data_IF_281929616392
#
_entry.id   IF_281929616392
#
_cell.length_a   1.000
_cell.length_b   1.000
_cell.length_c   1.000
_cell.angle_alpha   90.00
_cell.angle_beta   90.00
_cell.angle_gamma   90.00
#
_symmetry.space_group_name_H-M   'P 1'
#
loop_
_entity.id
_entity.type
_entity.pdbx_description
1 polymer ?
#
# COMPACT_ATOMS: atom_id res chain seq x y z
N UNK A 1 7.68 -20.48 8.48
CA UNK A 1 8.04 -19.20 10.42
C UNK A 1 9.14 -18.41 9.76
N UNK A 2 8.76 -17.03 9.34
CA UNK A 2 10.04 -16.07 9.45
C UNK A 2 10.09 -15.72 10.69
N UNK A 3 11.15 -16.11 10.63
CA UNK A 3 12.40 -15.45 11.93
C UNK A 3 13.20 -13.91 11.54
N UNK A 4 12.35 -13.24 12.49
CA UNK A 4 13.75 -11.63 12.45
C UNK A 4 14.59 -12.22 13.55
N UNK A 5 15.54 -11.50 13.17
CA UNK A 5 16.78 -11.66 14.09
C UNK A 5 16.34 -10.95 16.14
N UNK A 6 15.45 -10.90 16.17
CA UNK A 6 14.65 -10.40 17.43
C UNK A 6 13.41 -10.87 17.71
N UNK A 7 13.03 -11.72 17.73
CA UNK A 7 11.85 -13.09 18.17
C UNK A 7 10.74 -12.19 18.07
N UNK A 8 10.19 -10.91 17.35
CA UNK A 8 8.69 -9.80 16.73
C UNK A 8 7.86 -10.67 15.67
N UNK A 9 7.11 -10.85 16.27
CA UNK A 9 6.03 -12.08 15.45
C UNK A 9 4.57 -11.09 15.35
N UNK A 10 4.91 -10.01 13.97
CA UNK A 10 3.61 -9.32 13.85
C UNK A 10 2.39 -10.24 13.62
N UNK A 11 1.65 -10.48 14.04
CA UNK A 11 -0.19 -10.86 13.71
C UNK A 11 -0.77 -10.25 12.67
N UNK A 12 -1.51 -10.61 11.74
CA UNK A 12 -2.41 -10.08 11.02
C UNK A 12 -3.36 -10.73 10.80
N UNK A 13 -4.88 -10.13 9.68
CA UNK A 13 -5.58 -10.85 9.74
C UNK A 13 -5.50 -12.07 9.53
N UNK A 14 -6.11 -13.59 8.82
CA UNK A 14 -5.91 -14.71 8.48
C UNK A 14 -6.41 -14.02 6.84
N UNK A 15 -6.41 -14.83 5.90
CA UNK A 15 -7.19 -14.59 4.48
C UNK A 15 -7.36 -15.82 4.14
N UNK A 16 -8.81 -15.93 3.71
CA UNK A 16 -9.87 -17.17 3.46
C UNK A 16 -9.33 -17.19 1.85
N UNK A 17 -8.51 -18.84 1.73
CA UNK A 17 -8.13 -19.06 0.30
C UNK A 17 -7.04 -18.10 -0.48
N UNK A 18 -6.08 -17.36 0.24
CA UNK A 18 -5.54 -16.57 0.07
C UNK A 18 -4.09 -17.75 -1.01
N UNK A 19 -4.20 -17.24 -2.52
CA UNK A 19 -3.29 -17.67 -3.15
C UNK A 19 -2.31 -16.50 -3.57
N UNK A 20 -0.92 -17.28 -3.21
CA UNK A 20 0.52 -16.41 -3.22
C UNK A 20 0.42 -15.99 -4.78
N UNK A 21 1.26 -14.93 -5.10
CA UNK A 21 0.92 -14.71 -6.26
C UNK A 21 2.26 -15.80 -7.31
N UNK A 22 3.14 -16.63 -6.58
CA UNK A 22 3.90 -17.07 -7.34
C UNK A 22 2.77 -18.53 -7.21
N UNK A 23 1.96 -18.92 -7.11
CA UNK A 23 1.00 -19.71 -7.01
C UNK A 23 0.23 -19.80 -8.41
N UNK A 24 0.10 -18.55 -9.12
CA UNK A 24 -0.88 -18.01 -10.07
C UNK A 24 -0.27 -18.00 -11.42
N UNK A 25 -0.54 -19.23 -12.35
CA UNK A 25 0.10 -19.32 -13.47
C UNK A 25 -0.25 -17.85 -14.68
N UNK A 26 -1.13 -17.45 -14.57
CA UNK A 26 -1.23 -16.18 -15.46
C UNK A 26 -2.07 -14.88 -14.39
N UNK A 27 -0.57 -13.84 -14.19
CA UNK A 27 -1.36 -12.30 -13.20
C UNK A 27 -2.61 -11.91 -14.40
N UNK A 28 -3.61 -12.18 -13.54
CA UNK A 28 -4.62 -10.74 -13.92
C UNK A 28 -4.01 -9.46 -14.71
N UNK A 29 -4.34 -9.02 -15.50
CA UNK A 29 -3.67 -7.57 -15.97
C UNK A 29 -4.50 -6.03 -15.07
N UNK A 30 -5.79 -7.10 -14.83
CA UNK A 30 -6.21 -5.87 -13.64
C UNK A 30 -5.16 -5.86 -12.01
N UNK A 31 -4.99 -7.03 -11.59
CA UNK A 31 -3.90 -6.93 -10.71
C UNK A 31 -3.01 -6.29 -10.77
N UNK A 32 -2.53 -6.12 -11.55
CA UNK A 32 -0.96 -6.01 -11.94
C UNK A 32 -0.72 -3.93 -12.41
N UNK A 33 -2.09 -3.78 -12.70
CA UNK A 33 -2.30 -2.31 -12.72
C UNK A 33 -3.12 -1.54 -11.19
N UNK A 34 -3.46 -2.34 -10.18
CA UNK A 34 -3.80 -2.10 -9.12
C UNK A 34 -2.80 -2.35 -8.04
N UNK A 35 -1.93 -3.21 -8.28
CA UNK A 35 -0.20 -2.92 -7.62
C UNK A 35 0.53 -2.04 -8.12
N UNK A 36 0.76 -1.53 -9.32
CA UNK A 36 1.16 -0.16 -9.97
C UNK A 36 0.67 0.73 -9.28
N UNK A 37 -0.77 1.13 -9.29
CA UNK A 37 -0.95 1.97 -8.94
C UNK A 37 -0.85 2.29 -7.19
N UNK A 38 -1.12 1.22 -6.49
CA UNK A 38 -0.88 1.24 -5.00
C UNK A 38 0.36 1.30 -4.38
N UNK A 39 1.25 1.11 -5.38
CA UNK A 39 2.81 1.46 -5.29
C UNK A 39 3.34 2.98 -5.84
N UNK A 40 2.29 3.15 -6.41
CA UNK A 40 2.44 4.79 -6.97
C UNK A 40 2.33 5.86 -5.68
N UNK A 41 0.92 5.32 -5.37
CA UNK A 41 0.34 6.33 -4.49
C UNK A 41 0.76 6.07 -2.79
N UNK A 42 1.66 5.06 -2.54
CA UNK A 42 2.16 4.94 -1.05
C UNK A 42 3.84 4.78 -1.10
N UNK A 43 4.27 4.38 -2.14
CA UNK A 43 5.87 4.13 -2.47
C UNK A 43 6.45 2.50 -1.62
N UNK A 44 5.19 1.90 -1.66
CA UNK A 44 5.50 0.68 -1.03
C UNK A 44 6.66 0.28 -2.69
N UNK A 45 7.54 -0.73 -2.03
CA UNK A 45 8.82 -0.80 -2.91
C UNK A 45 9.03 -2.27 -3.52
N UNK A 46 8.59 -3.61 -2.29
CA UNK A 46 8.71 -4.70 -2.36
C UNK A 46 7.40 -5.56 -3.34
N UNK A 47 6.34 -5.11 -3.83
CA UNK A 47 5.08 -5.45 -4.14
C UNK A 47 5.63 -5.76 -5.50
N UNK A 48 6.15 -5.01 -6.22
CA UNK A 48 7.16 -5.41 -7.61
C UNK A 48 8.13 -6.14 -8.13
N UNK A 49 8.87 -6.95 -7.31
CA UNK A 49 9.19 -7.57 -7.03
C UNK A 49 9.66 -8.99 -6.33
N UNK A 50 8.41 -9.07 -5.28
CA UNK A 50 8.18 -9.95 -4.27
C UNK A 50 7.22 -10.52 -4.52
N UNK A 51 6.88 -11.95 -5.47
CA UNK A 51 5.76 -12.36 -5.79
C UNK A 51 5.20 -13.14 -4.46
N UNK A 52 5.52 -12.81 -2.98
CA UNK A 52 5.71 -13.26 -2.09
C UNK A 52 4.89 -12.51 -0.84
N UNK A 53 4.67 -11.17 -1.51
CA UNK A 53 4.02 -9.90 -0.51
C UNK A 53 2.39 -9.87 -0.91
N UNK A 54 2.18 -10.21 -1.93
CA UNK A 54 1.22 -10.12 -2.36
C UNK A 54 0.27 -11.52 -3.02
N UNK A 55 -0.79 -11.27 -3.24
CA UNK A 55 -2.12 -12.75 -4.17
C UNK A 55 -3.31 -12.32 -4.34
N UNK A 56 -3.82 -13.56 -4.23
CA UNK A 56 -5.32 -13.37 -4.19
C UNK A 56 -6.46 -14.05 -3.35
N UNK A 57 -7.30 -13.64 -2.46
CA UNK A 57 -8.23 -14.74 -1.92
C UNK A 57 -9.07 -15.21 -2.79
N UNK A 58 -10.00 -16.12 -2.18
CA UNK A 58 -10.85 -16.80 -2.93
C UNK A 58 -11.73 -16.57 -3.73
N UNK A 59 -12.06 -15.10 -3.51
CA UNK A 59 -13.08 -14.01 -4.55
C UNK A 59 -11.87 -13.49 -5.85
N UNK A 60 -10.75 -13.89 -5.91
CA UNK A 60 -10.17 -13.56 -6.48
C UNK A 60 -9.39 -11.96 -6.38
N UNK A 61 -9.80 -11.07 -5.31
CA UNK A 61 -9.63 -9.96 -5.22
C UNK A 61 -8.00 -9.88 -4.57
N UNK A 62 -7.36 -8.83 -4.91
CA UNK A 62 -6.16 -8.57 -4.58
C UNK A 62 -5.97 -8.34 -2.92
N UNK A 63 -5.02 -8.99 -2.77
CA UNK A 63 -4.34 -9.05 -1.31
C UNK A 63 -2.89 -9.05 -0.83
N UNK A 64 -2.55 -7.87 0.10
CA UNK A 64 -1.01 -7.42 -0.03
C UNK A 64 -1.08 -8.06 1.93
N UNK A 65 -0.05 -8.81 1.73
CA UNK A 65 0.36 -9.55 3.05
C UNK A 65 1.57 -9.20 3.87
N UNK A 66 2.18 -8.68 3.19
CA UNK A 66 3.48 -7.83 3.76
C UNK A 66 3.86 -6.52 3.16
N UNK A 67 4.20 -5.57 3.30
CA UNK A 67 4.99 -4.69 2.20
C UNK A 67 6.33 -3.35 3.35
N UNK A 68 7.31 -3.42 2.87
CA UNK A 68 7.99 -2.44 2.65
C UNK A 68 7.77 -1.03 2.11
N UNK A 69 7.69 0.06 3.68
CA UNK A 69 7.31 1.77 2.77
C UNK A 69 9.15 2.29 2.89
N UNK A 70 9.36 3.04 1.88
CA UNK A 70 10.28 4.02 1.44
C UNK A 70 10.17 5.20 1.46
N UNK A 71 10.75 5.76 2.76
CA UNK A 71 10.83 7.51 2.16
C UNK A 71 11.44 7.94 1.64
N UNK A 72 11.01 7.85 0.05
CA UNK A 72 11.55 8.46 -0.63
C UNK A 72 10.87 9.84 -1.35
N UNK A 73 11.61 11.10 -1.81
CA UNK A 73 11.10 11.92 -2.51
C UNK A 73 10.83 12.27 -3.86
N UNK A 74 10.10 10.86 -4.37
CA UNK A 74 10.24 10.82 -5.42
C UNK A 74 9.43 11.47 -6.28
N UNK A 75 9.20 11.98 -7.25
CA UNK A 75 8.59 13.20 -8.24
C UNK A 75 7.11 12.55 -8.34
N UNK A 76 6.10 12.65 -7.39
CA UNK A 76 4.96 12.34 -7.94
C UNK A 76 3.99 12.95 -8.95
N UNK A 77 4.66 13.59 -9.97
CA UNK A 77 4.24 13.70 -11.16
C UNK A 77 4.37 12.88 -12.24
N UNK A 78 5.81 12.54 -11.48
CA UNK A 78 6.75 11.80 -12.75
C UNK A 78 6.29 10.65 -12.42
N UNK A 79 6.03 9.78 -11.27
CA UNK A 79 5.08 8.51 -10.51
C UNK A 79 3.62 8.53 -11.58
N UNK A 80 2.54 9.69 -11.17
CA UNK A 80 1.41 9.66 -11.96
C UNK A 80 1.66 9.37 -13.50
N UNK A 81 2.67 10.41 -14.43
CA UNK A 81 2.75 10.10 -15.79
C UNK A 81 3.04 9.53 -16.06
N UNK A 82 4.16 8.47 -15.74
CA UNK A 82 4.38 7.19 -16.06
C UNK A 82 3.16 6.10 -15.72
N UNK A 83 2.87 5.93 -14.81
CA UNK A 83 1.51 5.13 -14.50
C UNK A 83 0.08 5.54 -16.10
N UNK A 84 0.49 6.35 -16.36
CA UNK A 84 -1.13 6.60 -17.16
C UNK A 84 -0.11 6.89 -18.42
N UNK A 85 1.02 6.36 -18.87
CA UNK A 85 1.64 6.13 -20.52
C UNK A 85 1.33 5.17 -20.91
N UNK A 86 0.95 4.19 -20.18
CA UNK A 86 0.91 2.82 -21.22
C UNK A 86 -0.54 2.27 -21.10
N UNK A 87 -1.04 1.84 -21.92
CA UNK A 87 -2.42 1.06 -21.87
C UNK A 87 -3.58 1.61 -21.66
N UNK A 88 -3.80 3.36 -22.01
CA UNK A 88 -4.31 4.51 -21.43
C UNK A 88 -6.05 4.19 -20.67
N UNK A 89 -6.61 3.64 -21.34
CA UNK A 89 -8.12 3.01 -21.53
C UNK A 89 -8.10 2.01 -20.28
N UNK A 90 -7.49 1.14 -20.63
CA UNK A 90 -7.27 -0.10 -19.51
C UNK A 90 -7.09 0.35 -17.90
N UNK A 91 -6.10 1.16 -18.12
CA UNK A 91 -5.68 1.75 -16.92
C UNK A 91 -6.64 2.30 -16.48
N UNK A 92 -6.99 3.47 -16.96
CA UNK A 92 -8.15 4.32 -16.41
C UNK A 92 -9.10 4.08 -16.13
N UNK A 93 -9.82 2.63 -16.79
CA UNK A 93 -10.91 2.20 -16.26
C UNK A 93 -10.90 1.41 -14.73
N UNK A 94 -9.81 0.54 -14.89
CA UNK A 94 -8.82 -0.70 -13.88
C UNK A 94 -8.63 0.24 -12.42
N UNK A 95 -7.80 1.91 -12.83
CA UNK A 95 -7.44 2.60 -11.76
C UNK A 95 -8.44 2.96 -10.96
N UNK A 96 -9.32 4.06 -12.03
CA UNK A 96 -10.29 4.78 -11.10
C UNK A 96 -11.54 3.95 -10.79
N UNK A 97 -11.29 2.99 -11.04
CA UNK A 97 -12.60 1.85 -10.27
C UNK A 97 -11.98 1.71 -8.91
N UNK A 98 -10.72 0.83 -8.92
CA UNK A 98 -9.90 0.70 -7.84
C UNK A 98 -9.80 1.79 -6.53
N UNK A 99 -9.31 2.92 -7.29
CA UNK A 99 -9.07 4.62 -6.48
C UNK A 99 -10.22 4.49 -5.67
N UNK A 100 -11.54 4.90 -6.19
CA UNK A 100 -12.55 4.93 -5.78
C UNK A 100 -13.18 3.75 -4.62
N UNK A 101 -13.06 2.50 -5.02
CA UNK A 101 -13.02 1.36 -3.63
C UNK A 101 -12.24 1.68 -2.78
N UNK A 102 -11.33 1.79 -3.07
CA UNK A 102 -9.80 2.24 -1.72
C UNK A 102 -10.31 2.85 -0.82
N UNK A 103 -10.84 4.44 -1.23
CA UNK A 103 -11.25 5.05 -0.51
C UNK A 103 -9.87 5.47 0.14
N UNK A 104 -8.27 5.96 -0.40
CA UNK A 104 -7.28 5.62 0.04
C UNK A 104 -6.92 6.94 1.00
N UNK A 105 -7.17 8.46 1.10
CA UNK A 105 -7.22 9.39 1.65
C UNK A 105 -8.16 9.21 2.94
N UNK A 106 -8.99 8.74 3.08
CA UNK A 106 -10.30 8.82 4.01
C UNK A 106 -9.07 7.47 5.20
N UNK A 107 -9.28 6.71 4.51
CA UNK A 107 -8.27 5.63 4.92
C UNK A 107 -6.79 5.92 5.70
N UNK A 108 -5.95 6.40 5.11
CA UNK A 108 -4.75 7.18 5.70
C UNK A 108 -4.85 8.33 6.59
N UNK A 109 -5.84 9.06 6.65
CA UNK A 109 -6.36 9.78 8.19
C UNK A 109 -7.02 8.69 9.26
N UNK A 110 -7.79 7.68 8.99
CA UNK A 110 -8.36 7.15 9.71
C UNK A 110 -7.43 6.26 10.54
N UNK A 111 -6.51 5.27 9.67
CA UNK A 111 -4.89 4.99 10.23
C UNK A 111 -4.25 5.82 10.89
N UNK A 112 -4.00 6.88 10.67
CA UNK A 112 -3.49 7.99 11.16
C UNK A 112 -3.45 8.49 12.54
N UNK A 113 -5.01 8.75 12.62
CA UNK A 113 -5.77 8.83 14.22
C UNK A 113 -5.54 7.67 15.05
N UNK A 114 -5.69 6.51 14.10
CA UNK A 114 -5.46 5.04 15.34
C UNK A 114 -3.90 5.15 16.14
N UNK A 115 -2.86 5.68 14.92
CA UNK A 115 -1.51 5.58 15.53
C UNK A 115 -1.39 6.40 16.51
N UNK A 116 -1.98 7.69 16.19
CA UNK A 116 -1.61 8.53 17.32
C UNK A 116 -2.37 8.17 19.11
N UNK A 117 -3.44 7.46 18.84
CA UNK A 117 -4.14 7.35 19.73
C UNK A 117 -3.39 6.13 20.73
N UNK A 118 -2.82 5.06 19.90
CA UNK A 118 -1.58 4.12 20.10
C UNK A 118 -0.63 4.91 20.79
N UNK A 119 -0.15 5.68 20.20
CA UNK A 119 1.12 6.45 20.32
C UNK A 119 0.24 7.41 22.18
N UNK A 120 -0.38 7.62 22.08
CA UNK A 120 -0.44 8.19 23.25
C UNK A 120 -1.23 6.98 24.51
N UNK A 121 -1.36 5.62 24.12
CA UNK A 121 -1.47 4.63 25.37
C UNK A 121 -0.11 4.04 25.85
N UNK A 122 0.75 4.06 24.81
CA UNK A 122 2.19 3.39 24.84
C UNK A 122 2.80 4.95 26.06
N UNK A 123 2.54 5.92 25.53
CA UNK A 123 3.16 7.28 26.62
C UNK A 123 2.43 6.79 28.06
N UNK A 124 0.91 6.74 28.37
CA UNK A 124 0.46 6.65 29.39
C UNK A 124 1.09 5.26 30.33
N UNK A 125 1.17 4.06 29.87
CA UNK A 125 1.89 2.95 30.45
C UNK A 125 3.65 3.34 30.25
N UNK A 126 4.12 4.45 29.81
CA UNK A 126 5.75 4.36 30.36
C UNK A 126 6.40 3.60 29.14
N UNK A 127 6.13 2.96 28.02
CA UNK A 127 6.36 2.59 26.99
C UNK A 127 7.04 2.97 26.00
N UNK A 128 8.78 2.83 26.38
CA UNK A 128 9.31 3.76 25.31
C UNK A 128 9.42 3.21 23.91
N UNK A 129 9.23 3.99 23.11
CA UNK A 129 8.97 3.94 21.71
C UNK A 129 9.92 4.88 21.03
N UNK A 130 10.56 4.02 20.03
CA UNK A 130 11.54 5.47 18.75
C UNK A 130 10.75 5.43 17.97
N UNK A 131 9.82 6.75 17.55
CA UNK A 131 9.14 7.09 16.78
C UNK A 131 10.30 7.06 15.27
N UNK A 132 10.24 6.95 14.24
CA UNK A 132 10.78 6.81 12.61
C UNK A 132 10.27 8.50 12.73
N UNK A 133 11.62 9.11 12.39
CA UNK A 133 11.60 10.54 12.48
C UNK A 133 11.15 10.64 10.80
N UNK A 134 10.69 10.00 10.34
CA UNK A 134 10.45 10.38 8.76
C UNK A 134 8.99 10.33 8.42
N UNK A 135 7.99 10.07 9.65
CA UNK A 135 7.02 9.22 9.52
C UNK A 135 6.09 10.25 8.74
N UNK A 136 6.17 11.51 9.62
CA UNK A 136 5.19 12.70 9.29
C UNK A 136 5.48 13.05 7.71
N UNK A 137 6.80 12.99 7.24
CA UNK A 137 7.32 13.58 6.05
C UNK A 137 6.75 12.44 4.61
N UNK A 138 6.81 10.79 5.19
CA UNK A 138 5.82 9.79 4.60
C UNK A 138 4.85 10.33 4.23
N UNK A 139 3.91 10.77 5.52
CA UNK A 139 2.34 10.86 5.51
C UNK A 139 1.90 11.98 4.31
N UNK A 140 2.56 13.07 4.68
CA UNK A 140 2.64 14.43 3.74
C UNK A 140 2.93 13.59 2.04
N UNK A 141 3.41 12.68 2.05
CA UNK A 141 4.16 12.59 0.86
C UNK A 141 2.83 11.76 0.30
N UNK A 142 2.65 10.79 0.87
CA UNK A 142 1.43 9.78 0.12
C UNK A 142 0.43 10.48 0.04
N UNK A 143 -0.26 11.74 1.02
CA UNK A 143 -1.24 12.29 0.61
C UNK A 143 -1.69 13.02 -0.48
N UNK A 144 -0.13 14.14 -0.62
CA UNK A 144 -0.10 14.62 -1.50
C UNK A 144 -0.19 13.65 -3.49
N UNK A 145 0.27 12.26 -3.34
CA UNK A 145 0.42 11.35 -4.45
C UNK A 145 -0.82 11.15 -4.58
N UNK A 146 -1.85 10.56 -3.41
CA UNK A 146 -2.80 10.46 -3.47
C UNK A 146 -4.32 11.32 -3.97
N UNK A 147 -3.75 12.37 -3.67
CA UNK A 147 -4.38 13.77 -4.23
C UNK A 147 -4.14 14.30 -5.53
N UNK A 148 -3.24 14.26 -6.04
CA UNK A 148 -2.81 14.40 -7.35
C UNK A 148 -2.72 13.16 -8.25
N UNK A 149 -3.14 11.48 -7.61
CA UNK A 149 -3.59 10.70 -8.74
C UNK A 149 -5.22 10.94 -8.94
N UNK A 150 -5.58 11.28 -7.84
CA UNK A 150 -7.26 11.74 -8.09
C UNK A 150 -7.49 12.30 -9.02
N UNK A 151 -6.84 13.80 -9.45
CA UNK A 151 -6.79 15.03 -10.37
C UNK A 151 -7.22 14.27 -11.76
N UNK A 152 -6.11 12.67 -12.05
CA UNK A 152 -6.13 12.18 -13.31
C UNK A 152 -7.19 11.47 -13.41
N UNK A 153 -8.09 10.82 -12.50
CA UNK A 153 -9.51 10.15 -12.53
C UNK A 153 -11.00 11.53 -12.79
N UNK A 154 -10.68 12.23 -12.75
CA UNK A 154 -11.49 13.47 -12.90
C UNK A 154 -11.59 14.03 -13.94
#
# INVERSE_FOLDING_TARGET
MHNSGFGLYIATEDIPGFRQASEIDEEDPKTKIQLELLSSCLYLRDLKNNNTNYGVDDQGELRIVDFEIHAHKQNSQKIANNFFSRNKQLRFDVGKAAFLSWDLLKNIDLANASIEDQKKLLNKHSITFTVDRNFDDYLTAIKKNVTLIAKYFE
#
